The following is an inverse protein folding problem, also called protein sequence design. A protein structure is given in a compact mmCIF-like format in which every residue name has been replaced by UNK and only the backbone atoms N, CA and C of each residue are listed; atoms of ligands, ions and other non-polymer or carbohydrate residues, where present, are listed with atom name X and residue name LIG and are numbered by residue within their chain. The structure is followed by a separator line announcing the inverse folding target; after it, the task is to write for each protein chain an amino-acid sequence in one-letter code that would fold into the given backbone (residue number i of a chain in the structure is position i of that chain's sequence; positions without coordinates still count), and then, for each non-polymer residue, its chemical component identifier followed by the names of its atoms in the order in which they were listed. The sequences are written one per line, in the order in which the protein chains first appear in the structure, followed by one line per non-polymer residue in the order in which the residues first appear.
data_IF_115244846187
#
_entry.id   IF_115244846187
#
_cell.length_a   1.000
_cell.length_b   1.000
_cell.length_c   1.000
_cell.angle_alpha   90.00
_cell.angle_beta   90.00
_cell.angle_gamma   90.00
#
_symmetry.space_group_name_H-M   'P 1'
#
loop_
_entity.id
_entity.type
_entity.pdbx_description
1 polymer ?
#
# COMPACT_ATOMS: atom_id res chain seq x y z
N UNK A 1 -6.97 10.32 42.63
CA UNK A 1 -7.72 9.55 41.34
C UNK A 1 -7.16 10.59 40.16
N UNK A 2 -7.12 9.36 39.11
CA UNK A 2 -5.89 9.28 38.38
C UNK A 2 -6.79 10.03 37.07
N UNK A 3 -5.68 11.33 36.30
CA UNK A 3 -5.91 11.61 34.98
C UNK A 3 -4.81 11.18 34.43
N UNK A 4 -4.38 10.14 33.74
CA UNK A 4 -3.60 10.24 32.37
C UNK A 4 -3.76 10.41 31.02
N UNK A 5 -2.98 11.85 30.54
CA UNK A 5 -2.87 11.95 29.03
C UNK A 5 -2.20 11.25 28.50
N UNK A 6 -3.17 9.99 27.15
CA UNK A 6 -2.77 9.29 26.23
C UNK A 6 -2.36 10.28 25.02
N UNK A 7 -1.36 10.37 24.99
CA UNK A 7 -0.43 11.52 24.02
C UNK A 7 0.62 10.89 23.84
N UNK A 8 0.72 10.00 22.97
CA UNK A 8 1.94 9.29 22.85
C UNK A 8 1.24 8.32 21.37
N UNK A 9 2.10 8.77 20.16
CA UNK A 9 1.19 8.10 19.16
C UNK A 9 1.73 8.41 17.66
N UNK A 10 2.13 9.94 17.32
CA UNK A 10 1.95 10.49 15.90
C UNK A 10 4.03 11.02 15.90
N UNK A 11 4.20 11.54 16.80
CA UNK A 11 5.99 12.20 16.35
C UNK A 11 6.96 11.12 16.49
N UNK A 12 6.95 9.79 16.81
CA UNK A 12 7.79 8.99 16.94
C UNK A 12 7.88 8.24 15.46
N UNK A 13 6.34 7.79 14.69
CA UNK A 13 6.51 7.72 13.37
C UNK A 13 7.05 8.67 12.64
N UNK A 14 7.08 9.81 12.20
CA UNK A 14 8.15 10.67 11.63
C UNK A 14 9.64 10.93 11.98
N UNK A 15 9.58 10.69 13.42
CA UNK A 15 11.12 10.65 13.24
C UNK A 15 12.04 9.40 13.00
N UNK A 16 11.36 7.84 12.56
CA UNK A 16 12.01 6.85 12.35
C UNK A 16 12.36 7.21 10.79
N UNK A 17 11.07 7.19 9.96
CA UNK A 17 11.04 7.94 8.71
C UNK A 17 12.09 8.41 8.36
N UNK A 18 12.41 9.63 8.86
CA UNK A 18 13.61 10.45 8.64
C UNK A 18 15.01 10.09 8.63
N UNK A 19 15.02 9.24 9.84
CA UNK A 19 16.42 8.66 10.16
C UNK A 19 16.34 6.96 8.72
N UNK A 20 15.47 6.46 8.51
CA UNK A 20 14.86 5.62 7.41
C UNK A 20 15.41 6.04 5.99
N UNK A 21 14.78 7.29 5.33
CA UNK A 21 15.76 8.09 4.47
C UNK A 21 16.88 8.20 4.26
N UNK A 22 17.52 9.47 5.48
CA UNK A 22 18.76 9.00 5.33
C UNK A 22 19.74 8.11 5.56
N UNK A 23 19.20 6.69 5.78
CA UNK A 23 20.35 5.46 5.83
C UNK A 23 20.14 4.86 4.16
N UNK A 24 19.23 5.36 3.22
CA UNK A 24 19.02 5.20 2.02
C UNK A 24 19.53 5.85 1.24
N UNK A 25 19.77 7.21 1.58
CA UNK A 25 20.86 8.20 0.33
C UNK A 25 22.00 8.19 0.34
N UNK A 26 22.94 7.22 1.44
CA UNK A 26 24.11 6.69 0.56
C UNK A 26 24.57 5.40 0.78
N UNK A 27 24.49 5.04 -1.03
CA UNK A 27 25.74 4.09 -0.84
C UNK A 27 25.54 4.08 -2.51
N UNK A 28 26.67 5.00 -3.55
CA UNK A 28 27.39 4.56 -4.76
C UNK A 28 28.53 4.36 -4.09
N UNK A 29 28.81 3.19 -4.94
CA UNK A 29 30.14 2.41 -4.92
C UNK A 29 30.22 1.18 -5.89
N UNK A 30 31.68 2.19 -6.31
CA UNK A 30 32.18 1.29 -7.71
C UNK A 30 32.58 -0.03 -7.84
N UNK A 31 32.30 -1.09 -8.29
CA UNK A 31 33.25 -1.83 -9.23
C UNK A 31 33.44 -3.15 -8.03
N UNK A 32 32.63 -4.38 -8.00
CA UNK A 32 32.08 -5.39 -7.87
C UNK A 32 32.61 -6.47 -6.52
N UNK A 33 32.04 -5.64 -5.53
CA UNK A 33 31.61 -5.85 -4.01
C UNK A 33 30.67 -5.82 -3.77
N UNK A 34 29.34 -6.69 -3.81
CA UNK A 34 27.87 -7.06 -2.82
C UNK A 34 28.36 -6.91 -1.56
N UNK A 35 28.24 -5.77 -0.67
CA UNK A 35 28.19 -6.20 0.68
C UNK A 35 26.75 -5.39 0.84
N UNK A 36 26.03 -5.98 1.68
CA UNK A 36 24.28 -6.04 2.09
C UNK A 36 24.50 -4.50 2.48
N UNK A 37 23.28 -3.85 2.46
CA UNK A 37 23.14 -2.52 3.03
C UNK A 37 23.24 -2.93 5.28
N UNK A 38 22.80 -4.14 5.61
CA UNK A 38 22.97 -4.27 6.76
C UNK A 38 24.97 -4.21 7.36
N UNK A 39 25.72 -4.60 6.15
CA UNK A 39 27.55 -4.54 6.74
C UNK A 39 27.60 -3.12 7.04
N UNK A 40 27.01 -2.07 6.61
CA UNK A 40 27.73 -0.89 6.75
C UNK A 40 26.89 -0.41 8.61
N UNK A 41 25.94 -1.15 9.02
CA UNK A 41 25.18 -0.46 10.18
C UNK A 41 25.85 -0.58 11.27
N UNK A 42 25.80 0.33 12.43
CA UNK A 42 26.12 0.16 13.48
C UNK A 42 24.95 -1.25 14.31
N UNK A 43 26.21 -1.69 14.91
CA UNK A 43 25.00 -3.07 15.85
C UNK A 43 23.70 -2.54 16.25
N UNK A 44 23.73 -1.55 16.93
CA UNK A 44 22.24 -0.85 17.30
C UNK A 44 21.43 -0.16 15.77
N UNK A 45 21.70 0.32 15.12
CA UNK A 45 21.08 0.06 13.54
C UNK A 45 20.47 -0.72 12.87
N UNK A 46 21.69 -1.70 12.89
CA UNK A 46 21.50 -2.96 12.30
C UNK A 46 20.50 -3.68 13.43
N UNK A 47 20.45 -3.95 14.75
CA UNK A 47 19.31 -4.58 15.20
C UNK A 47 17.50 -4.26 14.98
N UNK A 48 17.70 -2.26 14.69
CA UNK A 48 16.59 -2.03 14.86
C UNK A 48 16.04 -2.13 13.36
N UNK A 49 17.06 -1.90 12.18
CA UNK A 49 16.75 -2.95 10.73
C UNK A 49 16.05 -4.24 10.83
N UNK A 50 16.98 -5.09 11.44
CA UNK A 50 16.39 -6.07 11.74
C UNK A 50 14.89 -6.71 12.27
N UNK A 51 15.02 -5.97 13.04
CA UNK A 51 13.11 -6.01 13.38
C UNK A 51 12.68 -5.09 12.96
N UNK A 52 13.36 -4.27 12.21
CA UNK A 52 11.94 -3.69 10.89
C UNK A 52 11.53 -4.56 10.20
N UNK A 53 12.89 -5.16 9.12
CA UNK A 53 12.86 -6.12 8.33
C UNK A 53 11.90 -7.14 8.48
N UNK A 54 11.87 -8.10 9.88
CA UNK A 54 11.15 -8.81 10.54
C UNK A 54 9.80 -8.83 10.50
N UNK A 55 9.51 -7.53 11.11
CA UNK A 55 8.09 -7.04 11.15
C UNK A 55 7.57 -6.60 9.76
N UNK A 56 8.33 -6.20 8.97
CA UNK A 56 8.10 -6.54 7.17
C UNK A 56 8.02 -7.84 6.58
N UNK A 57 8.53 -8.76 7.26
CA UNK A 57 8.59 -10.15 6.67
C UNK A 57 7.75 -11.07 6.62
N UNK A 58 7.28 -10.49 7.69
CA UNK A 58 6.07 -11.27 8.30
C UNK A 58 4.76 -11.02 7.93
N UNK A 59 4.89 -10.35 6.66
CA UNK A 59 3.42 -10.92 5.66
C UNK A 59 3.30 -12.02 5.38
N UNK A 60 1.93 -12.88 5.69
CA UNK A 60 2.31 -14.32 5.38
C UNK A 60 2.34 -14.78 4.47
N UNK A 61 2.99 -15.83 3.36
CA UNK A 61 3.45 -16.32 2.41
C UNK A 61 2.39 -16.50 1.39
N UNK A 62 0.76 -16.38 2.29
CA UNK A 62 -0.18 -16.46 1.35
C UNK A 62 -0.90 -14.91 1.16
N UNK A 63 -0.14 -14.76 1.63
CA UNK A 63 -1.11 -12.71 2.09
C UNK A 63 -1.93 -12.56 0.90
N UNK A 64 -2.90 -11.62 0.59
CA UNK A 64 -3.27 -11.14 -0.51
C UNK A 64 -2.83 -9.48 -1.01
N UNK A 65 -1.40 -9.71 -2.25
CA UNK A 65 -1.46 -8.67 -2.50
C UNK A 65 -2.18 -7.32 -3.16
N UNK A 66 -1.95 -6.13 -2.73
CA UNK A 66 -2.94 -5.15 -3.23
C UNK A 66 -1.71 -4.59 -4.47
N UNK A 67 -3.27 -3.57 -5.39
CA UNK A 67 -2.58 -2.55 -5.98
C UNK A 67 -2.50 -1.53 -5.62
N UNK A 68 -2.89 -0.89 -4.06
CA UNK A 68 -2.60 0.06 -2.83
C UNK A 68 -1.11 0.11 -2.70
N UNK A 69 -0.36 1.12 -2.93
CA UNK A 69 1.08 0.88 -1.65
C UNK A 69 0.36 1.32 -0.48
N UNK A 70 -0.36 2.22 -0.25
CA UNK A 70 -0.84 2.26 1.02
C UNK A 70 -1.36 1.45 1.90
N UNK A 71 -2.22 0.50 1.04
CA UNK A 71 -3.36 -0.62 1.38
C UNK A 71 -2.20 -1.75 2.01
N UNK A 72 -0.96 -1.68 1.41
CA UNK A 72 -0.08 -2.62 1.52
C UNK A 72 0.77 -2.48 2.85
N UNK A 73 1.04 -1.30 2.85
CA UNK A 73 2.20 -0.65 4.28
C UNK A 73 0.70 -0.62 5.20
N UNK A 74 -0.50 -0.45 5.67
CA UNK A 74 -1.30 -0.77 6.62
C UNK A 74 -1.26 -2.43 7.13
N UNK A 75 -1.68 -3.43 6.07
CA UNK A 75 -1.05 -4.72 6.60
C UNK A 75 -0.36 -5.17 6.66
N UNK A 76 1.10 -5.06 6.12
CA UNK A 76 2.32 -5.22 6.64
C UNK A 76 2.55 -5.05 7.91
N UNK A 77 2.65 -3.54 8.08
CA UNK A 77 2.49 -3.21 9.63
C UNK A 77 1.36 -3.56 10.55
N UNK A 78 0.23 -4.64 10.38
CA UNK A 78 -0.66 -5.01 11.10
C UNK A 78 -1.52 -3.96 11.96
N UNK A 79 -2.11 -2.76 10.86
CA UNK A 79 -2.89 -1.77 11.24
C UNK A 79 -4.05 -2.07 10.57
N UNK A 80 -4.31 -2.96 8.84
CA UNK A 80 -4.53 -3.82 9.04
C UNK A 80 -4.57 -5.52 9.20
N UNK A 81 -5.83 -6.64 8.83
CA UNK A 81 -5.13 -8.01 9.23
C UNK A 81 -4.12 -8.02 7.82
N UNK A 82 -3.41 -8.99 8.49
CA UNK A 82 -2.15 -9.31 7.47
C UNK A 82 -2.15 -10.38 6.21
N UNK A 83 -3.24 -11.03 6.50
CA UNK A 83 -3.92 -11.41 5.39
C UNK A 83 -4.58 -10.63 4.29
N UNK A 84 -4.65 -9.73 4.60
CA UNK A 84 -5.53 -8.45 3.65
C UNK A 84 -6.72 -8.20 3.68
N UNK A 85 -7.53 -9.14 4.72
CA UNK A 85 -8.84 -8.63 5.36
C UNK A 85 -8.81 -7.39 5.85
N UNK A 86 -10.06 -6.59 5.62
CA UNK A 86 -10.75 -5.34 6.39
C UNK A 86 -12.30 -5.17 6.64
N UNK A 87 -11.85 -4.95 7.74
CA UNK A 87 -13.67 -4.31 7.90
C UNK A 87 -13.82 -2.81 7.86
N UNK A 88 -15.48 -2.54 7.60
CA UNK A 88 -15.37 -0.91 6.97
C UNK A 88 -14.83 0.19 7.88
N UNK A 89 -15.59 -0.24 9.38
CA UNK A 89 -15.00 0.63 10.03
C UNK A 89 -13.25 0.65 10.57
N UNK A 90 -12.81 -0.23 10.91
CA UNK A 90 -11.40 -0.68 10.52
C UNK A 90 -10.92 0.34 9.98
N UNK A 91 -11.30 0.29 8.61
CA UNK A 91 -10.59 1.58 7.48
C UNK A 91 -10.81 2.56 7.76
N UNK A 92 -11.87 3.14 7.99
CA UNK A 92 -12.46 4.84 8.53
C UNK A 92 -10.96 4.96 9.47
N UNK A 93 -11.39 4.60 10.42
CA UNK A 93 -10.42 4.66 11.75
C UNK A 93 -8.88 4.61 11.29
N UNK A 94 -7.99 3.40 10.50
CA UNK A 94 -6.73 3.13 10.47
C UNK A 94 -6.48 4.34 9.50
N UNK A 95 -6.92 4.26 8.46
CA UNK A 95 -6.48 5.59 7.03
C UNK A 95 -6.84 7.12 7.96
N UNK A 96 -7.52 7.15 8.89
CA UNK A 96 -7.70 8.75 9.16
C UNK A 96 -6.33 8.60 10.27
N UNK A 97 -6.35 7.91 11.38
CA UNK A 97 -4.76 8.16 11.70
C UNK A 97 -3.55 7.59 11.26
N UNK A 98 -3.84 6.94 10.61
CA UNK A 98 -1.79 6.60 9.85
C UNK A 98 -1.71 7.59 8.92
N UNK A 99 -2.99 8.04 7.88
CA UNK A 99 -2.50 9.09 6.38
C UNK A 99 -3.33 10.35 7.12
N UNK A 100 -3.94 10.57 7.80
CA UNK A 100 -4.77 12.37 7.93
C UNK A 100 -5.81 11.91 6.68
N UNK A 101 -6.11 10.77 6.41
CA UNK A 101 -7.68 10.35 5.39
C UNK A 101 -8.46 11.56 6.43
N UNK A 102 -9.34 12.08 5.94
CA UNK A 102 -10.90 12.47 6.36
C UNK A 102 -11.66 11.18 6.51
N UNK A 103 -11.94 11.30 7.96
CA UNK A 103 -13.18 10.01 7.85
C UNK A 103 -13.97 9.73 6.94
N UNK A 104 -14.83 11.24 5.98
CA UNK A 104 -15.86 11.38 5.56
C UNK A 104 -15.25 9.95 4.09
N UNK A 105 -14.29 10.69 3.35
CA UNK A 105 -13.23 9.76 2.49
C UNK A 105 -12.96 8.32 2.75
N UNK A 106 -12.48 8.04 3.85
CA UNK A 106 -12.23 6.90 4.29
C UNK A 106 -13.47 6.27 4.39
N UNK A 107 -14.49 6.42 4.70
CA UNK A 107 -15.95 6.15 4.73
C UNK A 107 -16.90 6.14 3.40
N UNK A 108 -16.42 6.99 2.56
CA UNK A 108 -16.88 6.29 1.05
C UNK A 108 -16.17 5.56 0.13
N UNK A 109 -14.54 5.53 0.33
CA UNK A 109 -13.93 4.49 -0.35
C UNK A 109 -14.12 3.44 0.55
N UNK A 110 -14.51 3.11 1.55
CA UNK A 110 -14.23 1.79 2.13
C UNK A 110 -15.90 0.87 2.41
N UNK A 111 -16.66 1.88 2.26
CA UNK A 111 -18.23 1.22 1.98
C UNK A 111 -18.54 1.02 0.47
N UNK A 112 -17.90 1.84 -0.48
CA UNK A 112 -17.83 1.39 -2.03
C UNK A 112 -16.97 -0.21 -2.28
N UNK A 113 -15.93 -0.08 -1.64
CA UNK A 113 -15.10 -1.23 -1.27
C UNK A 113 -15.97 -2.55 -1.63
N UNK A 114 -16.86 -2.44 0.03
CA UNK A 114 -18.08 -3.17 0.26
C UNK A 114 -18.92 -3.95 -0.44
N UNK A 115 -19.15 -2.85 -0.80
CA UNK A 115 -20.66 -2.71 -1.81
C UNK A 115 -20.26 -3.81 -2.99
N UNK A 116 -19.03 -3.39 -3.71
CA UNK A 116 -18.85 -3.89 -5.48
C UNK A 116 -18.00 -4.74 -4.94
N UNK A 117 -16.97 -5.25 -3.92
CA UNK A 117 -15.88 -6.27 -4.00
C UNK A 117 -16.02 -6.58 -2.20
N UNK A 118 -17.10 -6.56 -1.91
CA UNK A 118 -16.75 -7.24 -0.66
C UNK A 118 -18.34 -7.78 0.03
N UNK A 119 -18.24 -8.55 1.24
CA UNK A 119 -19.16 -8.80 1.90
C UNK A 119 -20.26 -7.63 2.62
N UNK A 120 -21.49 -7.37 2.21
CA UNK A 120 -22.18 -6.52 2.82
C UNK A 120 -22.74 -6.80 4.03
N UNK A 121 -23.17 -8.32 4.02
CA UNK A 121 -23.12 -8.56 5.76
C UNK A 121 -22.69 -8.74 6.37
N UNK A 122 -21.25 -8.58 6.42
CA UNK A 122 -19.99 -8.72 7.26
C UNK A 122 -19.47 -7.51 7.28
N UNK A 123 -19.50 -6.53 6.37
CA UNK A 123 -18.84 -5.23 6.11
C UNK A 123 -17.82 -5.29 6.03
N UNK A 124 -17.29 -6.56 5.47
CA UNK A 124 -15.54 -6.62 5.48
C UNK A 124 -15.54 -6.52 4.18
N UNK A 125 -14.40 -6.41 3.49
CA UNK A 125 -13.43 -6.34 1.80
C UNK A 125 -12.36 -6.55 2.30
N UNK A 126 -11.57 -7.18 1.03
CA UNK A 126 -9.78 -7.34 1.03
C UNK A 126 -9.32 -6.27 -0.22
N UNK A 127 -7.90 -6.11 0.56
CA UNK A 127 -7.02 -4.66 0.10
C UNK A 127 -6.75 -5.70 -1.32
N UNK A 128 -6.82 -7.07 -1.79
CA UNK A 128 -6.70 -7.24 -3.30
C UNK A 128 -7.36 -8.23 -3.81
N UNK A 129 -7.33 -9.68 -4.16
CA UNK A 129 -7.76 -10.75 -4.71
C UNK A 129 -8.90 -10.94 -4.14
N UNK A 130 -9.91 -12.07 -4.44
CA UNK A 130 -10.96 -12.66 -3.58
C UNK A 130 -10.65 -13.45 -2.19
N UNK A 131 -11.43 -12.97 -1.42
CA UNK A 131 -11.55 -13.52 0.02
C UNK A 131 -12.49 -14.43 0.62
N UNK A 132 -12.70 -15.41 1.97
CA UNK A 132 -13.49 -15.90 2.26
C UNK A 132 -14.23 -14.87 3.40
N UNK A 133 -15.46 -15.01 3.48
CA UNK A 133 -15.73 -14.19 4.72
C UNK A 133 -16.01 -15.10 5.70
N UNK A 134 -15.79 -14.99 7.08
CA UNK A 134 -15.52 -15.76 8.21
C UNK A 134 -16.51 -15.90 9.55
N UNK A 135 -17.80 -15.26 8.75
CA UNK A 135 -18.97 -14.76 9.71
C UNK A 135 -19.92 -15.70 8.62
N UNK A 136 -20.80 -16.14 9.87
CA UNK A 136 -22.25 -17.00 9.52
C UNK A 136 -23.12 -16.27 8.18
N UNK A 137 -23.28 -14.70 7.93
CA UNK A 137 -23.93 -14.62 7.17
C UNK A 137 -23.28 -14.51 5.68
N UNK A 138 -22.00 -13.71 6.39
CA UNK A 138 -21.03 -13.86 4.87
C UNK A 138 -20.96 -14.92 4.13
N UNK A 139 -20.82 -16.25 4.94
CA UNK A 139 -20.88 -17.39 4.54
C UNK A 139 -21.85 -18.05 3.78
N UNK A 140 -23.02 -17.87 4.38
CA UNK A 140 -24.50 -18.31 3.32
C UNK A 140 -24.55 -17.00 2.29
N UNK A 141 -24.14 -15.68 2.45
CA UNK A 141 -24.14 -14.71 0.78
C UNK A 141 -22.92 -15.47 0.07
N UNK A 142 -21.73 -15.89 0.84
CA UNK A 142 -20.99 -16.27 -0.61
C UNK A 142 -21.45 -17.63 -1.22
N UNK A 143 -21.74 -18.30 -0.54
CA UNK A 143 -22.84 -19.82 -0.91
C UNK A 143 -23.38 -19.52 -2.08
N UNK A 144 -24.26 -18.44 -1.77
CA UNK A 144 -25.43 -18.02 -2.94
C UNK A 144 -24.91 -17.16 -4.03
N UNK A 145 -24.46 -16.07 -3.63
CA UNK A 145 -23.93 -15.27 -4.89
C UNK A 145 -22.19 -15.12 -5.25
N UNK A 146 -21.81 -16.21 -4.94
CA UNK A 146 -20.15 -15.90 -4.98
C UNK A 146 -19.39 -15.50 -4.37
N UNK A 147 -17.76 -16.12 -4.29
CA UNK A 147 -16.80 -15.39 -3.17
C UNK A 147 -16.49 -14.07 -4.02
N UNK A 148 -16.46 -12.34 -2.86
CA UNK A 148 -16.16 -11.76 -2.82
C UNK A 148 -14.79 -11.66 -3.93
N UNK A 149 -14.75 -10.63 -4.70
CA UNK A 149 -13.51 -10.51 -5.58
C UNK A 149 -12.28 -9.46 -4.91
N UNK A 150 -12.84 -9.01 -3.94
CA UNK A 150 -11.53 -7.90 -3.44
C UNK A 150 -11.33 -6.61 -4.39
N UNK A 151 -10.35 -5.84 -4.28
CA UNK A 151 -10.23 -4.81 -4.96
C UNK A 151 -8.97 -4.69 -6.23
N UNK A 152 -8.43 -5.93 -6.43
CA UNK A 152 -8.18 -6.65 -7.29
C UNK A 152 -9.10 -6.55 -8.71
N UNK A 153 -10.59 -6.59 -8.44
CA UNK A 153 -11.21 -6.31 -9.70
C UNK A 153 -11.53 -5.46 -10.47
N UNK A 154 -10.88 -5.39 -11.57
CA UNK A 154 -10.80 -4.70 -12.54
C UNK A 154 -11.69 -4.15 -12.84
N UNK A 155 -11.76 -2.94 -13.22
CA UNK A 155 -12.96 -2.02 -13.97
C UNK A 155 -13.80 -1.49 -12.59
N UNK A 156 -13.58 -2.52 -11.47
CA UNK A 156 -14.81 -1.92 -10.13
C UNK A 156 -13.96 -1.17 -9.07
N UNK A 157 -13.14 -1.30 -8.70
CA UNK A 157 -12.19 -0.46 -7.69
C UNK A 157 -10.81 -0.20 -8.41
N UNK A 158 -10.19 -1.33 -8.93
CA UNK A 158 -9.12 -1.45 -9.75
C UNK A 158 -9.20 -0.52 -11.13
N UNK A 159 -8.47 0.11 -11.99
CA UNK A 159 -8.46 0.51 -13.25
C UNK A 159 -6.88 1.23 -13.70
N UNK A 160 -7.23 1.20 -15.11
CA UNK A 160 -5.86 1.30 -16.04
C UNK A 160 -5.01 2.44 -15.70
N UNK A 161 -3.83 2.21 -16.24
CA UNK A 161 -2.59 3.61 -16.16
C UNK A 161 -1.88 3.91 -14.93
N UNK A 162 -2.10 2.98 -13.92
CA UNK A 162 -2.18 2.99 -12.87
C UNK A 162 -0.06 3.74 -12.63
N UNK A 163 -0.25 4.26 -11.30
CA UNK A 163 1.10 4.69 -11.16
C UNK A 163 2.16 3.91 -11.31
N UNK A 164 2.22 2.89 -10.94
CA UNK A 164 3.19 1.73 -10.62
C UNK A 164 2.85 0.27 -10.68
N UNK A 165 1.32 -0.23 -11.27
CA UNK A 165 1.13 -1.31 -11.54
C UNK A 165 0.52 -1.19 -13.16
N UNK A 166 0.82 -2.70 -13.74
CA UNK A 166 0.95 -2.58 -15.28
C UNK A 166 -1.33 -2.91 -15.19
N UNK A 167 -1.66 -2.49 -16.36
CA UNK A 167 -3.11 -2.59 -16.50
C UNK A 167 -3.21 -4.19 -16.94
N UNK A 168 -4.38 -4.29 -16.33
CA UNK A 168 -4.81 -5.70 -15.76
C UNK A 168 -5.19 -7.02 -17.25
N UNK A 169 -5.84 -5.86 -18.52
CA UNK A 169 -5.66 -6.83 -19.77
C UNK A 169 -4.42 -6.65 -20.48
N UNK A 170 -3.36 -5.92 -20.17
CA UNK A 170 -2.00 -6.21 -21.25
C UNK A 170 -1.03 -6.58 -20.19
N UNK A 171 -1.44 -7.03 -19.17
CA UNK A 171 -0.84 -8.08 -18.13
C UNK A 171 -1.50 -9.17 -17.24
N UNK A 172 -2.02 -9.52 -18.27
CA UNK A 172 -2.59 -10.90 -17.89
C UNK A 172 -3.42 -11.49 -16.48
N UNK A 173 -4.05 -10.12 -16.75
CA UNK A 173 -4.44 -10.37 -15.44
C UNK A 173 -3.95 -9.45 -14.03
N UNK A 174 -2.46 -9.63 -13.54
CA UNK A 174 -1.90 -8.83 -13.07
C UNK A 174 -1.75 -7.37 -12.38
N UNK A 175 -3.19 -6.92 -12.04
CA UNK A 175 -2.77 -5.31 -12.07
C UNK A 175 -2.71 -5.17 -10.45
N UNK A 176 -1.87 -6.20 -9.95
CA UNK A 176 -1.71 -5.73 -8.24
C UNK A 176 -0.13 -5.71 -7.98
N UNK A 177 0.76 -6.89 -8.82
CA UNK A 177 2.34 -6.61 -8.90
C UNK A 177 2.93 -5.26 -8.56
N UNK A 178 4.05 -4.78 -8.17
CA UNK A 178 4.73 -3.27 -8.80
C UNK A 178 5.56 -3.48 -9.53
N UNK A 179 5.54 -2.48 -10.54
CA UNK A 179 5.92 -2.50 -11.14
C UNK A 179 7.29 -1.14 -11.51
N UNK A 180 8.48 -1.98 -11.29
CA UNK A 180 9.56 -0.69 -10.56
C UNK A 180 10.21 0.04 -11.59
N UNK A 181 9.86 0.02 -12.83
CA UNK A 181 10.39 0.96 -14.00
C UNK A 181 9.16 1.95 -13.97
N UNK A 182 7.76 1.60 -13.86
CA UNK A 182 6.74 2.76 -14.06
C UNK A 182 6.68 3.48 -12.63
N UNK A 183 7.19 3.28 -11.42
CA UNK A 183 7.82 4.02 -10.40
C UNK A 183 8.94 4.64 -10.65
N UNK A 184 10.01 4.42 -11.56
CA UNK A 184 10.78 4.68 -11.89
C UNK A 184 10.98 6.37 -12.63
N UNK A 185 9.96 5.83 -13.44
CA UNK A 185 9.69 7.13 -14.71
C UNK A 185 9.00 8.15 -13.67
N UNK A 186 8.02 8.07 -12.65
CA UNK A 186 7.98 9.23 -11.52
C UNK A 186 9.28 9.52 -11.09
N UNK A 187 9.97 8.47 -10.48
CA UNK A 187 11.42 9.12 -10.05
C UNK A 187 12.24 10.26 -10.48
N UNK A 188 11.96 9.60 -12.26
CA UNK A 188 13.10 10.45 -13.10
C UNK A 188 12.04 11.45 -13.46
N UNK A 189 10.76 11.50 -13.63
CA UNK A 189 10.20 13.19 -13.85
C UNK A 189 10.78 14.36 -12.87
N UNK A 190 10.26 13.88 -11.28
CA UNK A 190 10.64 14.44 -10.39
C UNK A 190 11.81 14.73 -10.21
N UNK A 191 12.88 14.26 -10.88
CA UNK A 191 14.35 14.62 -10.41
C UNK A 191 14.89 15.19 -9.50
N UNK A 192 16.08 15.54 -9.58
CA UNK A 192 17.29 15.88 -8.09
C UNK A 192 16.22 17.25 -7.74
N UNK A 193 16.05 17.27 -5.94
CA UNK A 193 15.04 18.16 -5.76
C UNK A 193 16.24 18.76 -4.20
N UNK A 194 15.43 19.51 -3.60
CA UNK A 194 16.67 19.67 -2.30
C UNK A 194 15.74 19.32 -1.17
N UNK A 195 16.42 19.03 0.20
CA UNK A 195 15.91 18.34 1.24
C UNK A 195 15.00 19.61 1.73
N UNK A 196 13.47 19.39 1.61
CA UNK A 196 12.53 20.20 2.46
C UNK A 196 11.17 20.83 1.41
N UNK A 197 12.25 20.24 0.17
CA UNK A 197 10.98 20.96 -0.90
C UNK A 197 10.26 19.34 -1.56
N UNK A 198 8.94 20.05 -2.31
CA UNK A 198 8.14 18.55 -2.72
C UNK A 198 8.85 18.20 -3.95
N UNK A 199 8.93 17.09 -3.97
CA UNK A 199 9.77 16.26 -5.08
C UNK A 199 8.57 15.90 -6.19
N UNK A 200 7.66 15.78 -5.58
CA UNK A 200 6.08 15.06 -6.20
C UNK A 200 5.17 16.00 -5.96
N UNK A 201 5.63 17.31 -6.56
CA UNK A 201 4.51 17.79 -7.34
C UNK A 201 3.37 17.91 -7.56
N UNK A 202 2.29 18.61 -8.77
CA UNK A 202 1.08 18.27 -8.97
C UNK A 202 1.50 18.17 -10.50
N UNK A 203 2.43 19.27 -10.71
CA UNK A 203 2.65 19.15 -12.40
C UNK A 203 3.56 17.67 -12.62
N UNK A 204 4.71 17.32 -11.81
CA UNK A 204 5.23 16.10 -11.90
C UNK A 204 4.69 14.70 -12.00
N UNK A 205 3.35 14.98 -10.82
CA UNK A 205 2.54 13.78 -10.89
C UNK A 205 1.29 14.32 -12.29
N UNK A 206 1.16 14.82 -12.95
CA UNK A 206 0.03 15.21 -13.84
C UNK A 206 0.96 14.43 -15.01
N UNK A 207 2.57 15.28 -15.30
CA UNK A 207 2.93 14.66 -16.63
C UNK A 207 3.44 13.06 -16.63
N UNK A 208 3.41 12.52 -15.17
CA UNK A 208 3.21 11.13 -15.54
C UNK A 208 2.50 10.31 -15.11
N UNK A 209 1.41 10.47 -15.15
CA UNK A 209 -0.21 10.63 -15.22
C UNK A 209 -0.20 10.20 -16.73
N UNK A 210 -0.26 11.45 -17.51
CA UNK A 210 -0.36 11.11 -18.98
C UNK A 210 0.54 10.31 -19.49
N UNK A 211 1.87 10.24 -19.44
CA UNK A 211 2.49 8.99 -20.00
C UNK A 211 1.95 7.55 -19.36
N UNK A 212 1.49 7.34 -18.31
CA UNK A 212 0.79 6.06 -17.68
C UNK A 212 -0.45 6.19 -18.91
N UNK A 213 -1.25 7.07 -18.99
CA UNK A 213 -2.02 7.14 -20.03
C UNK A 213 -2.29 6.70 -21.14
N UNK A 214 -1.19 7.36 -21.86
CA UNK A 214 -0.57 7.34 -22.92
C UNK A 214 -0.47 5.79 -23.29
N UNK A 215 0.86 5.27 -22.41
CA UNK A 215 1.23 3.72 -22.51
C UNK A 215 -0.17 3.10 -22.91
N UNK A 216 -0.81 3.06 -21.72
CA UNK A 216 -1.95 2.35 -22.00
C UNK A 216 -2.77 2.47 -23.33
N UNK A 217 -3.51 3.45 -24.15
CA UNK A 217 -3.64 3.64 -25.05
C UNK A 217 -2.97 2.83 -26.26
N UNK A 218 -1.41 2.56 -25.68
CA UNK A 218 -0.71 2.19 -26.79
C UNK A 218 -0.23 0.54 -26.94
N UNK A 219 -0.59 -0.35 -25.35
CA UNK A 219 -0.46 -1.15 -25.40
C UNK A 219 -1.56 -2.21 -24.56
N UNK A 220 -2.69 -1.52 -24.41
CA UNK A 220 -4.04 -2.47 -23.73
C UNK A 220 -4.85 -1.58 -25.07
N UNK A 221 -5.34 -3.04 -25.35
CA UNK A 221 -6.16 -3.19 -26.92
C UNK A 221 -7.34 -3.25 -26.55
#
# INVERSE_FOLDING_TARGET
MTAGSLAIGSAQAFGSFKRWVAACQYISLEAGVTREIKDFLSPKVRAEFEKAVANLSARDKDAIKAPGPGLNVLSNHGYFNRDGTVGLTQAIEVVSQVYGISPELGGVLSAYAVVFTGNILDGTWSIGGPFQSSQLLGSVSNLLAGEPEGINSHNVYEGDASVSRADHYANKGDDYTSQPEFFKQLVDIAGPHKAGEDAYTREVLAKHRTLRFNHSISTNP
#
